data_IF_298584838085
#
_entry.id   IF_298584838085
#
_cell.length_a   1.000
_cell.length_b   1.000
_cell.length_c   1.000
_cell.angle_alpha   90.00
_cell.angle_beta   90.00
_cell.angle_gamma   90.00
#
_symmetry.space_group_name_H-M   'P 1'
#
loop_
_entity.id
_entity.type
_entity.pdbx_description
1 polymer ?
#
# COMPACT_ATOMS: atom_id res chain seq x y z
N UNK A 1 24.35 10.13 -14.18
CA UNK A 1 23.23 10.38 -13.35
C UNK A 1 24.11 11.15 -12.06
N UNK A 2 23.58 12.32 -11.73
CA UNK A 2 24.20 12.81 -10.02
C UNK A 2 23.11 12.90 -9.73
N UNK A 3 22.66 11.97 -8.38
CA UNK A 3 21.21 12.39 -7.68
C UNK A 3 21.31 13.93 -7.11
N UNK A 4 22.27 14.12 -6.31
CA UNK A 4 22.03 15.75 -5.94
C UNK A 4 21.78 16.66 -6.96
N UNK A 5 22.56 16.66 -8.08
CA UNK A 5 21.97 17.99 -9.33
C UNK A 5 20.06 17.76 -9.32
N UNK A 6 19.72 16.41 -9.70
CA UNK A 6 18.27 16.38 -10.27
C UNK A 6 17.82 16.85 -8.81
N UNK A 7 18.02 16.15 -7.74
CA UNK A 7 17.46 16.51 -6.24
C UNK A 7 17.62 18.39 -6.60
N UNK A 8 18.47 18.74 -6.43
CA UNK A 8 18.59 20.36 -6.50
C UNK A 8 17.46 21.07 -7.23
N UNK A 9 17.38 20.41 -8.47
CA UNK A 9 16.51 21.28 -9.49
C UNK A 9 15.24 21.28 -9.34
N UNK A 10 14.98 19.55 -9.07
CA UNK A 10 13.58 18.76 -8.25
C UNK A 10 12.56 20.54 -7.18
N UNK A 11 13.76 20.36 -5.90
CA UNK A 11 13.83 20.92 -4.81
C UNK A 11 13.30 22.65 -5.48
N UNK A 12 14.16 23.12 -6.72
CA UNK A 12 13.78 24.29 -6.59
C UNK A 12 12.35 24.57 -7.33
N UNK A 13 11.81 23.14 -8.08
CA UNK A 13 10.41 23.33 -9.03
C UNK A 13 9.61 23.10 -7.99
N UNK A 14 9.72 22.86 -7.00
CA UNK A 14 8.81 22.08 -5.92
C UNK A 14 8.75 22.49 -4.57
N UNK A 15 8.98 23.55 -4.43
CA UNK A 15 9.34 24.33 -3.37
C UNK A 15 8.47 24.15 -2.22
N UNK A 16 8.39 23.50 -0.90
CA UNK A 16 7.88 22.71 0.09
C UNK A 16 7.13 21.44 -0.02
N UNK A 17 7.37 20.67 -1.16
CA UNK A 17 6.92 19.10 -1.07
C UNK A 17 7.72 18.51 -0.75
N UNK A 18 8.14 18.41 0.38
CA UNK A 18 8.87 18.22 1.60
C UNK A 18 8.51 16.29 1.63
N UNK A 19 7.58 15.39 1.75
CA UNK A 19 7.19 14.25 1.17
C UNK A 19 7.92 13.93 -0.08
N UNK A 20 7.31 14.52 -1.04
CA UNK A 20 7.85 14.38 -2.20
C UNK A 20 8.84 14.10 -2.80
N UNK A 21 10.12 15.12 -2.51
CA UNK A 21 11.37 15.08 -2.30
C UNK A 21 11.80 14.46 -1.27
N UNK A 22 11.48 13.91 -0.65
CA UNK A 22 12.04 12.77 0.54
C UNK A 22 12.20 11.46 -0.37
N UNK A 23 11.00 10.66 -1.04
CA UNK A 23 10.60 9.31 -1.65
C UNK A 23 11.66 9.91 -3.03
N UNK A 24 11.53 10.65 -3.90
CA UNK A 24 12.54 11.30 -5.04
C UNK A 24 13.58 10.47 -4.88
N UNK A 25 14.26 11.47 -3.87
CA UNK A 25 16.10 11.26 -3.38
C UNK A 25 15.75 9.33 -2.81
N UNK A 26 15.49 8.98 -2.04
CA UNK A 26 15.32 7.60 -1.41
C UNK A 26 15.24 6.94 -2.71
N UNK A 27 14.49 6.44 -3.50
CA UNK A 27 14.94 6.14 -5.10
C UNK A 27 15.84 6.60 -5.62
N UNK A 28 16.05 7.56 -6.33
CA UNK A 28 16.98 8.12 -7.32
C UNK A 28 18.62 7.23 -6.30
N UNK A 29 18.76 7.33 -5.00
CA UNK A 29 20.02 7.02 -4.06
C UNK A 29 20.04 5.43 -4.36
N UNK A 30 18.86 4.51 -4.68
CA UNK A 30 19.21 2.84 -4.86
C UNK A 30 19.38 3.04 -6.15
N UNK A 31 19.02 3.58 -7.27
CA UNK A 31 19.24 3.42 -8.23
C UNK A 31 20.54 4.00 -9.58
N UNK A 32 21.01 4.86 -8.51
CA UNK A 32 21.94 5.36 -9.27
C UNK A 32 23.13 4.45 -9.97
N UNK A 33 23.56 3.77 -9.44
CA UNK A 33 24.59 2.97 -9.88
C UNK A 33 24.07 2.25 -10.94
N UNK A 34 22.77 1.44 -10.87
CA UNK A 34 22.27 0.97 -12.13
C UNK A 34 22.58 1.73 -13.38
N UNK A 35 21.64 2.78 -13.13
CA UNK A 35 21.60 3.76 -13.93
C UNK A 35 22.22 4.14 -14.54
N UNK A 36 23.50 4.33 -14.00
CA UNK A 36 24.94 5.32 -14.71
C UNK A 36 25.43 3.78 -15.28
N UNK A 37 24.84 2.92 -15.63
CA UNK A 37 25.49 1.81 -16.40
C UNK A 37 24.82 1.60 -17.86
N UNK A 38 23.72 2.29 -17.90
CA UNK A 38 22.94 2.68 -18.89
C UNK A 38 22.92 3.72 -19.97
N UNK A 39 23.96 4.19 -20.41
CA UNK A 39 23.82 5.24 -21.04
C UNK A 39 22.61 5.72 -22.24
N UNK A 40 22.33 4.92 -22.52
CA UNK A 40 20.96 5.27 -23.40
C UNK A 40 19.77 5.74 -22.36
N UNK A 41 19.78 5.65 -21.50
CA UNK A 41 18.73 6.38 -20.01
C UNK A 41 19.23 7.69 -20.12
N UNK A 42 19.88 7.97 -19.52
CA UNK A 42 20.70 9.51 -19.60
C UNK A 42 20.14 10.10 -21.19
N UNK A 43 20.73 9.68 -22.19
CA UNK A 43 20.34 10.27 -23.55
C UNK A 43 19.05 10.37 -23.51
N UNK A 44 17.81 9.79 -23.28
CA UNK A 44 16.45 10.02 -23.51
C UNK A 44 16.00 10.67 -21.78
N UNK A 45 16.89 11.51 -21.28
CA UNK A 45 16.29 11.55 -19.91
C UNK A 45 15.23 10.99 -19.31
N UNK A 46 15.52 9.47 -18.97
CA UNK A 46 14.46 8.76 -18.26
C UNK A 46 14.16 9.22 -16.78
N UNK A 47 15.40 10.01 -15.93
CA UNK A 47 15.16 9.86 -14.90
C UNK A 47 14.18 11.73 -14.33
N UNK A 48 14.75 12.46 -15.19
CA UNK A 48 14.08 13.64 -15.44
C UNK A 48 12.45 13.86 -15.35
N UNK A 49 12.22 12.81 -16.43
CA UNK A 49 11.16 12.50 -17.40
C UNK A 49 10.30 11.60 -16.17
N UNK A 50 10.97 10.48 -15.62
CA UNK A 50 9.89 10.12 -14.05
C UNK A 50 10.08 10.37 -13.01
N UNK A 51 10.42 11.42 -12.49
CA UNK A 51 10.69 12.49 -11.11
C UNK A 51 9.10 13.77 -11.64
N UNK A 52 9.08 13.40 -12.68
CA UNK A 52 7.72 14.41 -12.74
C UNK A 52 6.58 13.90 -13.04
N UNK A 53 4.87 14.33 -12.52
CA UNK A 53 3.92 13.42 -12.95
C UNK A 53 3.16 14.04 -14.46
N UNK A 54 3.07 12.92 -15.15
CA UNK A 54 2.78 13.31 -16.88
C UNK A 54 1.45 14.18 -16.40
N UNK A 55 0.21 14.37 -15.53
CA UNK A 55 -0.51 15.42 -15.14
C UNK A 55 -0.93 15.28 -13.40
N UNK A 56 -1.23 16.34 -13.25
CA UNK A 56 -2.19 16.88 -12.16
C UNK A 56 -3.35 17.55 -12.33
N UNK A 57 -4.73 16.83 -11.48
CA UNK A 57 -5.46 17.81 -12.08
C UNK A 57 -6.36 18.06 -10.52
N UNK A 58 -6.61 19.31 -10.13
CA UNK A 58 -7.30 20.10 -9.39
C UNK A 58 -8.41 20.53 -9.27
N UNK A 59 -9.42 20.44 -8.43
CA UNK A 59 -10.78 20.87 -8.99
C UNK A 59 -11.34 20.94 -7.53
N UNK A 60 -12.37 22.34 -7.80
CA UNK A 60 -13.42 22.73 -6.28
C UNK A 60 -14.48 21.13 -6.50
N UNK A 61 -14.68 20.84 -5.50
CA UNK A 61 -15.73 19.85 -4.89
C UNK A 61 -16.77 21.14 -4.25
N UNK A 62 -17.97 21.07 -4.63
CA UNK A 62 -19.14 21.78 -4.31
C UNK A 62 -20.14 20.73 -3.40
N UNK A 63 -20.51 20.65 -2.46
CA UNK A 63 -22.03 19.51 -1.71
C UNK A 63 -22.40 20.62 -0.80
N UNK A 64 -23.61 19.68 -0.28
CA UNK A 64 -24.62 20.20 0.60
C UNK A 64 -24.39 19.02 2.09
N UNK A 65 -24.24 19.83 3.21
CA UNK A 65 -24.20 18.85 4.68
C UNK A 65 -25.75 18.53 4.47
N UNK A 66 -25.21 17.97 6.05
CA UNK A 66 -27.02 17.19 6.33
C UNK A 66 -27.89 18.53 7.27
N UNK A 67 -27.33 19.72 7.12
CA UNK A 67 -27.85 20.82 7.88
C UNK A 67 -28.61 21.95 6.96
N UNK A 68 -27.99 21.80 5.26
CA UNK A 68 -28.58 22.35 4.30
C UNK A 68 -27.45 23.67 3.93
N UNK A 69 -26.26 23.18 4.39
CA UNK A 69 -25.27 24.32 4.60
C UNK A 69 -24.16 24.17 3.39
N UNK A 70 -23.61 24.91 2.70
CA UNK A 70 -22.82 24.59 1.47
C UNK A 70 -21.48 24.62 1.73
N UNK A 71 -20.94 23.64 1.54
CA UNK A 71 -19.79 23.03 1.66
C UNK A 71 -18.59 22.93 0.37
N UNK A 72 -16.93 23.46 0.47
CA UNK A 72 -16.61 23.66 -0.54
C UNK A 72 -14.96 22.44 -0.34
N UNK A 73 -14.65 21.48 -1.01
CA UNK A 73 -13.36 20.89 -0.71
C UNK A 73 -12.72 21.04 -1.95
N UNK A 74 -11.16 20.72 -1.82
CA UNK A 74 -10.72 20.27 -3.23
C UNK A 74 -10.27 19.07 -3.65
N UNK A 75 -10.62 18.49 -4.67
CA UNK A 75 -10.17 17.30 -5.55
C UNK A 75 -9.25 17.54 -5.69
N UNK A 76 -8.12 16.19 -6.24
CA UNK A 76 -7.33 16.11 -7.07
C UNK A 76 -6.81 14.41 -7.36
N UNK A 77 -6.32 14.81 -8.78
CA UNK A 77 -5.81 13.27 -9.16
C UNK A 77 -4.28 13.69 -9.85
N UNK A 78 -3.41 12.80 -9.55
CA UNK A 78 -2.08 12.58 -9.92
C UNK A 78 -2.02 11.76 -10.85
N UNK A 79 -2.10 12.12 -12.19
CA UNK A 79 -1.54 10.85 -13.20
C UNK A 79 -0.12 10.60 -13.66
N UNK A 80 0.80 9.91 -12.66
CA UNK A 80 2.31 10.08 -12.22
C UNK A 80 2.86 9.25 -13.76
N UNK A 81 2.44 8.39 -13.85
CA UNK A 81 2.97 7.87 -15.10
C UNK A 81 2.35 6.24 -15.64
N UNK A 82 2.23 6.51 -17.04
CA UNK A 82 1.29 5.16 -17.79
C UNK A 82 2.52 4.57 -18.21
N UNK A 83 3.63 4.69 -18.92
CA UNK A 83 4.81 3.83 -19.62
C UNK A 83 4.43 2.47 -20.05
N UNK A 84 3.93 1.93 -18.74
CA UNK A 84 3.73 0.33 -18.22
C UNK A 84 1.90 -0.33 -18.23
N UNK A 85 1.06 0.71 -18.74
CA UNK A 85 -0.37 0.51 -18.12
C UNK A 85 -0.99 1.61 -17.91
N UNK A 86 -2.56 1.77 -18.16
CA UNK A 86 -3.54 3.22 -17.56
C UNK A 86 -2.89 3.10 -16.33
N UNK A 87 -3.15 4.59 -15.69
CA UNK A 87 -2.78 4.89 -14.51
C UNK A 87 -3.42 4.13 -13.48
N UNK A 88 -3.17 3.74 -12.14
CA UNK A 88 -3.85 2.69 -11.27
C UNK A 88 -2.98 3.15 -9.70
N UNK A 89 -4.11 3.86 -8.75
CA UNK A 89 -4.14 3.97 -7.97
C UNK A 89 -4.89 4.37 -7.21
N UNK A 90 -5.25 4.48 -5.62
CA UNK A 90 -6.25 4.97 -4.75
C UNK A 90 -6.73 6.36 -4.78
N UNK A 91 -7.98 6.16 -4.36
CA UNK A 91 -8.19 7.76 -3.45
C UNK A 91 -8.40 7.88 -2.24
N UNK A 92 -7.19 8.95 -1.81
CA UNK A 92 -7.71 9.06 -0.15
C UNK A 92 -8.45 10.49 0.08
N UNK A 93 -9.15 10.17 0.90
CA UNK A 93 -10.51 11.20 1.66
C UNK A 93 -9.60 11.89 3.19
N UNK A 94 -9.43 12.26 3.61
CA UNK A 94 -8.60 12.73 4.73
C UNK A 94 -7.80 14.76 4.69
N UNK A 95 -8.54 15.55 5.67
CA UNK A 95 -7.93 16.25 6.21
C UNK A 95 -6.88 16.96 5.74
N UNK A 96 -5.63 16.08 5.84
CA UNK A 96 -4.41 16.25 5.36
C UNK A 96 -3.92 16.07 4.09
N UNK A 97 -4.87 15.66 3.25
CA UNK A 97 -4.49 15.50 1.48
C UNK A 97 -4.24 16.78 1.26
N UNK A 98 -3.31 16.82 0.44
CA UNK A 98 -2.27 17.89 -0.25
C UNK A 98 -1.44 17.33 -1.79
N UNK A 99 -1.16 17.84 -2.32
CA UNK A 99 -0.36 17.81 -3.62
C UNK A 99 0.36 17.23 -3.48
N UNK A 100 1.69 18.27 -2.68
CA UNK A 100 3.03 17.34 -2.47
C UNK A 100 2.66 15.54 -1.62
N UNK A 101 1.94 15.35 -1.16
CA UNK A 101 1.53 14.08 -0.37
C UNK A 101 0.75 13.12 -1.74
N UNK A 102 0.23 13.86 -2.29
CA UNK A 102 -0.55 13.04 -3.67
C UNK A 102 0.91 12.34 -4.91
N UNK A 103 1.57 13.58 -4.55
CA UNK A 103 2.88 13.56 -6.03
C UNK A 103 3.53 12.07 -5.31
N UNK A 104 4.18 11.90 -3.55
CA UNK A 104 4.59 11.23 -3.15
C UNK A 104 4.17 10.02 -3.57
N UNK A 105 2.91 9.71 -3.07
CA UNK A 105 2.13 8.37 -3.04
C UNK A 105 2.02 7.81 -4.68
N UNK A 106 1.46 8.51 -5.42
CA UNK A 106 1.87 8.78 -7.09
C UNK A 106 3.19 7.92 -7.70
N UNK A 107 4.41 8.43 -7.19
CA UNK A 107 5.64 8.30 -7.51
C UNK A 107 5.80 7.03 -6.80
N UNK A 108 5.39 6.80 -5.71
CA UNK A 108 5.68 5.25 -5.18
C UNK A 108 4.80 4.10 -5.48
N UNK A 109 3.47 4.74 -6.38
CA UNK A 109 2.50 3.58 -6.76
C UNK A 109 3.15 3.35 -8.19
N UNK A 110 3.89 3.84 -9.19
CA UNK A 110 4.60 3.89 -10.26
C UNK A 110 5.43 2.28 -10.08
N UNK A 111 6.81 2.51 -9.12
CA UNK A 111 7.59 1.68 -9.02
C UNK A 111 6.87 -0.11 -8.30
N UNK A 112 5.98 0.39 -7.02
CA UNK A 112 4.66 -1.02 -6.81
C UNK A 112 4.32 -1.18 -7.68
N UNK A 113 3.68 -0.88 -8.68
CA UNK A 113 2.44 -1.63 -9.76
C UNK A 113 3.62 -2.17 -10.45
N UNK A 114 5.11 -1.83 -10.97
CA UNK A 114 5.57 -2.09 -12.01
C UNK A 114 6.28 -3.52 -11.23
N UNK A 115 6.41 -3.60 -9.89
CA UNK A 115 6.82 -5.12 -8.83
C UNK A 115 5.55 -6.23 -9.53
N UNK A 116 4.43 -5.95 -9.59
CA UNK A 116 3.55 -7.05 -9.55
C UNK A 116 3.60 -7.34 -10.73
N UNK A 117 4.44 -7.12 -12.10
CA UNK A 117 4.21 -7.49 -13.29
C UNK A 117 3.15 -7.46 -14.28
N UNK A 118 2.16 -7.03 -13.37
CA UNK A 118 1.09 -6.24 -14.12
C UNK A 118 0.83 -5.42 -15.14
N UNK A 119 0.09 -5.00 -16.25
CA UNK A 119 0.10 -3.75 -16.30
C UNK A 119 -0.35 -2.63 -16.19
N UNK A 120 0.46 -1.69 -15.09
CA UNK A 120 -1.06 -1.18 -14.49
C UNK A 120 0.54 0.53 -14.28
N UNK A 121 0.10 1.01 -14.61
CA UNK A 121 0.93 2.67 -14.15
C UNK A 121 0.91 2.98 -12.85
N UNK A 122 1.15 4.44 -12.82
CA UNK A 122 1.17 4.89 -11.17
C UNK A 122 0.20 6.04 -11.27
N UNK A 123 -0.62 6.07 -10.27
CA UNK A 123 -1.35 7.86 -9.60
C UNK A 123 -1.58 7.44 -8.47
N UNK A 124 -2.46 8.58 -8.05
CA UNK A 124 -3.04 9.17 -6.82
C UNK A 124 -3.86 9.96 -6.84
N UNK A 125 -4.98 9.92 -6.01
CA UNK A 125 -5.87 10.87 -6.19
C UNK A 125 -6.95 11.11 -4.49
N UNK A 126 -7.15 12.30 -4.51
CA UNK A 126 -8.02 12.40 -3.37
C UNK A 126 -8.56 13.71 -2.60
N UNK A 127 -9.01 13.84 -1.67
CA UNK A 127 -9.82 14.95 -0.89
C UNK A 127 -9.06 15.61 0.24
N UNK A 128 -9.15 16.66 0.46
CA UNK A 128 -9.06 17.06 2.18
C UNK A 128 -10.23 17.14 2.68
N UNK A 129 -11.42 16.65 1.96
CA UNK A 129 -13.03 15.52 2.74
C UNK A 129 -12.57 14.97 3.62
N UNK A 130 -12.72 15.08 5.13
CA UNK A 130 -12.97 13.84 6.33
C UNK A 130 -14.45 12.85 6.24
N UNK A 131 -14.02 12.32 6.05
CA UNK A 131 -15.70 11.59 5.80
C UNK A 131 -16.00 11.05 7.25
N UNK A 132 -14.97 10.75 8.26
CA UNK A 132 -14.88 11.12 10.10
C UNK A 132 -16.11 11.83 10.73
N UNK A 133 -16.96 11.22 10.87
CA UNK A 133 -18.63 11.95 11.83
C UNK A 133 -19.13 12.60 10.87
N UNK A 134 -19.06 12.11 9.27
CA UNK A 134 -20.03 12.34 8.52
C UNK A 134 -21.46 11.25 8.10
N UNK A 135 -22.31 11.69 7.90
CA UNK A 135 -23.44 10.70 7.60
C UNK A 135 -23.20 10.11 6.45
N UNK A 136 -23.77 8.61 6.02
CA UNK A 136 -23.85 8.10 4.46
C UNK A 136 -24.65 8.67 3.43
N UNK A 137 -24.89 9.73 3.87
CA UNK A 137 -25.84 10.78 3.03
C UNK A 137 -24.98 11.81 2.24
N UNK A 138 -24.71 12.56 3.30
CA UNK A 138 -23.24 13.33 3.33
C UNK A 138 -21.71 12.95 2.64
N UNK A 139 -21.54 11.70 2.31
CA UNK A 139 -20.58 10.85 1.83
C UNK A 139 -20.95 10.64 0.70
N UNK A 140 -22.38 10.14 0.15
CA UNK A 140 -22.93 9.88 -0.89
C UNK A 140 -22.72 11.22 -1.65
N UNK A 141 -23.16 12.45 -1.07
CA UNK A 141 -23.46 13.47 -2.17
C UNK A 141 -21.68 14.04 -2.33
N UNK A 142 -21.10 14.05 -1.38
CA UNK A 142 -19.54 14.57 -1.75
C UNK A 142 -19.14 13.56 -2.53
N UNK A 143 -18.86 12.41 -2.60
CA UNK A 143 -18.42 11.63 -3.62
C UNK A 143 -19.29 10.69 -5.52
N UNK A 144 -20.36 11.76 -5.18
CA UNK A 144 -21.26 12.17 -6.57
C UNK A 144 -20.59 13.70 -7.02
N UNK A 145 -20.25 14.70 -5.98
CA UNK A 145 -19.57 15.64 -6.38
C UNK A 145 -18.13 15.71 -6.82
N UNK A 146 -17.80 14.93 -6.51
CA UNK A 146 -15.83 14.58 -6.56
C UNK A 146 -16.06 13.89 -7.91
N UNK A 147 -17.15 12.72 -8.44
CA UNK A 147 -17.08 12.22 -9.13
C UNK A 147 -17.38 12.96 -10.88
N UNK A 148 -18.61 14.14 -10.48
CA UNK A 148 -18.74 14.92 -11.19
C UNK A 148 -17.80 15.54 -11.96
N UNK A 149 -17.25 16.23 -11.08
CA UNK A 149 -15.37 16.58 -11.89
C UNK A 149 -14.50 15.71 -12.36
N UNK A 150 -14.49 14.26 -11.94
CA UNK A 150 -13.16 13.89 -12.23
C UNK A 150 -13.52 12.52 -13.46
N UNK A 151 -14.65 12.03 -13.40
CA UNK A 151 -15.03 10.95 -14.77
C UNK A 151 -14.68 11.55 -15.69
N UNK A 152 -14.37 12.34 -16.64
CA UNK A 152 -13.53 12.73 -17.69
C UNK A 152 -12.35 12.43 -17.88
N UNK A 153 -11.57 12.47 -17.06
CA UNK A 153 -10.15 12.18 -16.61
C UNK A 153 -9.48 10.84 -16.24
N UNK A 154 -10.96 9.54 -16.13
CA UNK A 154 -10.40 8.27 -15.71
C UNK A 154 -11.34 7.35 -16.74
N UNK A 155 -11.25 6.00 -16.92
CA UNK A 155 -11.74 5.34 -17.74
C UNK A 155 -10.54 3.84 -17.57
N UNK A 156 -11.52 2.65 -17.95
CA UNK A 156 -10.54 1.52 -17.77
C UNK A 156 -9.39 0.62 -18.86
N UNK A 157 -9.35 1.88 -19.64
CA UNK A 157 -7.96 2.15 -19.94
C UNK A 157 -7.33 2.96 -20.55
N UNK A 158 -7.25 4.12 -19.21
CA UNK A 158 -6.55 5.72 -18.99
C UNK A 158 -6.66 5.63 -17.90
N UNK A 159 -7.11 5.79 -17.27
CA UNK A 159 -6.69 5.99 -15.38
C UNK A 159 -8.45 5.17 -14.09
N UNK A 160 -7.73 4.10 -13.82
CA UNK A 160 -8.49 2.79 -12.95
C UNK A 160 -8.20 3.39 -11.14
N UNK A 161 -8.79 4.25 -10.37
CA UNK A 161 -8.51 4.57 -9.11
C UNK A 161 -9.29 3.46 -8.51
N UNK A 162 -9.01 3.26 -7.00
CA UNK A 162 -9.39 2.10 -6.17
C UNK A 162 -9.50 3.36 -4.41
N UNK A 163 -9.86 1.82 -3.90
CA UNK A 163 -9.71 2.98 -2.21
C UNK A 163 -8.42 3.34 -1.98
N UNK A 164 -8.40 3.80 -0.43
CA UNK A 164 -7.50 3.64 -0.05
C UNK A 164 -7.62 4.85 1.63
N UNK A 165 -7.23 5.59 2.08
CA UNK A 165 -7.46 6.27 3.63
C UNK A 165 -8.65 7.01 3.02
N UNK A 166 -9.78 6.68 4.01
CA UNK A 166 -10.88 7.22 3.90
C UNK A 166 -11.85 7.08 2.69
N UNK A 167 -11.39 5.99 2.20
CA UNK A 167 -12.16 5.59 0.59
C UNK A 167 -12.10 4.22 0.66
N UNK A 168 -13.61 3.57 1.12
CA UNK A 168 -14.07 2.11 1.55
C UNK A 168 -14.99 1.56 0.53
N UNK A 169 -15.96 0.63 0.26
CA UNK A 169 -16.02 -0.21 -0.76
C UNK A 169 -17.51 0.54 -0.49
N UNK A 170 -18.02 1.22 0.25
CA UNK A 170 -18.95 2.45 0.14
C UNK A 170 -18.88 3.57 -0.41
N UNK A 171 -17.72 4.21 -0.69
CA UNK A 171 -17.40 5.20 -1.25
C UNK A 171 -17.15 5.00 -3.01
N UNK A 172 -16.26 3.99 -2.43
CA UNK A 172 -16.27 3.11 -4.14
C UNK A 172 -17.44 3.16 -4.75
N UNK A 173 -18.71 2.70 -4.18
CA UNK A 173 -20.10 2.28 -4.49
C UNK A 173 -20.34 3.82 -4.94
N UNK A 174 -20.43 4.83 -4.23
CA UNK A 174 -20.95 5.95 -4.39
C UNK A 174 -20.80 6.63 -5.66
N UNK A 175 -19.08 6.46 -5.53
CA UNK A 175 -18.23 7.64 -6.77
C UNK A 175 -18.47 6.26 -8.25
N UNK A 176 -19.09 5.09 -8.11
CA UNK A 176 -19.18 4.33 -9.10
C UNK A 176 -20.72 4.45 -10.03
N UNK A 177 -21.29 4.39 -9.01
CA UNK A 177 -22.86 4.61 -9.67
C UNK A 177 -23.40 6.32 -9.97
N UNK A 178 -22.23 7.42 -9.63
CA UNK A 178 -21.98 8.37 -10.17
C UNK A 178 -21.43 8.60 -11.63
N UNK A 179 -20.27 8.08 -11.75
CA UNK A 179 -20.08 7.47 -13.14
C UNK A 179 -20.60 7.01 -14.15
N UNK A 180 -21.16 6.08 -13.76
CA UNK A 180 -22.08 5.31 -14.85
C UNK A 180 -23.12 6.34 -15.46
N UNK A 181 -23.99 6.95 -14.51
CA UNK A 181 -24.70 7.84 -14.54
C UNK A 181 -24.42 9.03 -15.42
N UNK A 182 -22.93 9.59 -15.26
CA UNK A 182 -22.41 10.37 -16.04
C UNK A 182 -21.80 9.62 -17.62
N UNK A 183 -21.27 9.10 -17.88
CA UNK A 183 -20.92 8.20 -18.79
C UNK A 183 -22.21 7.02 -19.65
N UNK A 184 -23.18 7.07 -19.02
CA UNK A 184 -24.31 6.51 -19.77
C UNK A 184 -23.97 5.01 -20.62
N UNK A 185 -22.49 4.51 -20.05
CA UNK A 185 -22.24 3.11 -20.49
C UNK A 185 -21.17 2.64 -19.31
N UNK A 186 -21.77 1.06 -18.77
CA UNK A 186 -21.60 0.48 -18.12
C UNK A 186 -20.11 0.35 -17.89
N UNK A 187 -19.37 0.66 -17.81
CA UNK A 187 -17.80 0.29 -17.55
C UNK A 187 -17.13 -0.33 -16.07
N UNK A 188 -17.24 -1.94 -15.90
CA UNK A 188 -17.26 -2.73 -14.97
C UNK A 188 -16.15 -1.98 -14.59
N UNK A 189 -15.26 -1.99 -15.29
CA UNK A 189 -13.48 -1.89 -15.06
C UNK A 189 -12.89 -0.32 -14.31
N UNK A 190 -13.70 1.16 -14.48
CA UNK A 190 -13.30 2.07 -14.18
C UNK A 190 -12.50 2.32 -12.75
N UNK A 191 -13.42 1.26 -11.84
CA UNK A 191 -12.81 1.64 -10.52
C UNK A 191 -12.63 0.18 -9.96
N UNK A 192 -11.35 -0.37 -8.67
CA UNK A 192 -11.28 -1.08 -8.45
C UNK A 192 -11.66 -1.21 -6.62
N UNK A 193 -12.04 -2.38 -6.03
CA UNK A 193 -12.45 -2.45 -4.52
C UNK A 193 -14.23 -2.51 -4.40
N UNK A 194 -14.50 -2.79 -5.85
CA UNK A 194 -16.42 -3.10 -6.29
C UNK A 194 -16.90 -4.04 -4.98
N UNK A 195 -17.73 -3.79 -4.92
CA UNK A 195 -18.72 -5.16 -4.16
C UNK A 195 -18.71 -6.66 -5.33
N UNK A 196 -19.01 -7.55 -4.69
CA UNK A 196 -19.03 -8.60 -5.47
C UNK A 196 -20.11 -8.51 -6.46
N UNK A 197 -21.66 -8.21 -6.21
CA UNK A 197 -22.75 -8.07 -6.76
C UNK A 197 -22.55 -7.33 -8.29
N UNK A 198 -21.23 -6.25 -8.36
CA UNK A 198 -21.12 -5.38 -9.18
C UNK A 198 -19.75 -5.31 -9.87
N UNK A 199 -18.96 -6.73 -9.96
CA UNK A 199 -17.46 -6.77 -11.08
C UNK A 199 -16.83 -6.36 -9.80
N UNK A 200 -17.10 -6.67 -8.73
CA UNK A 200 -15.68 -6.84 -7.23
C UNK A 200 -15.04 -7.86 -7.64
N UNK A 201 -13.28 -7.88 -7.29
CA UNK A 201 -12.74 -9.20 -7.08
C UNK A 201 -12.85 -10.02 -5.26
N UNK A 202 -13.27 -11.31 -5.46
CA UNK A 202 -13.26 -11.61 -3.74
C UNK A 202 -11.34 -12.10 -3.50
N UNK A 203 -11.28 -11.83 -2.33
CA UNK A 203 -10.14 -11.84 -1.35
C UNK A 203 -9.53 -10.27 -1.32
N UNK A 204 -10.11 -9.22 -1.58
CA UNK A 204 -9.62 -7.85 -1.95
C UNK A 204 -9.35 -7.06 -0.69
N UNK A 205 -10.36 -7.76 0.35
CA UNK A 205 -10.36 -6.85 2.09
C UNK A 205 -8.71 -7.47 2.49
N UNK A 206 -8.86 -8.58 2.66
CA UNK A 206 -7.51 -9.35 3.00
C UNK A 206 -6.50 -8.94 2.20
N UNK A 207 -6.21 -9.17 0.88
CA UNK A 207 -5.22 -9.25 -0.28
C UNK A 207 -4.16 -8.60 0.45
N UNK A 208 -3.81 -7.47 1.24
CA UNK A 208 -2.46 -7.12 1.22
C UNK A 208 -2.06 -7.59 2.27
N UNK A 209 -3.00 -7.94 3.29
CA UNK A 209 -2.49 -9.45 4.73
C UNK A 209 -1.69 -10.39 3.86
N UNK A 210 -2.70 -10.94 2.73
CA UNK A 210 -2.32 -12.08 2.79
C UNK A 210 -1.11 -12.07 1.34
N UNK A 211 -0.98 -11.18 1.22
CA UNK A 211 0.39 -10.94 -0.17
C UNK A 211 1.62 -10.78 0.76
N UNK A 212 1.47 -10.02 2.02
CA UNK A 212 2.35 -9.91 2.96
C UNK A 212 2.90 -10.89 3.46
N UNK A 213 1.82 -12.30 4.09
CA UNK A 213 2.90 -13.65 4.67
C UNK A 213 3.16 -13.87 3.29
N UNK A 214 2.67 -13.91 2.26
CA UNK A 214 3.34 -14.43 0.79
C UNK A 214 4.60 -14.31 0.42
N UNK A 215 5.03 -13.07 0.61
CA UNK A 215 6.30 -12.32 0.42
C UNK A 215 7.24 -12.70 1.67
N UNK A 216 6.27 -12.55 2.88
CA UNK A 216 7.44 -13.38 3.78
C UNK A 216 7.78 -14.84 3.48
N UNK A 217 6.88 -15.60 3.67
CA UNK A 217 7.29 -16.88 3.32
C UNK A 217 7.94 -17.25 2.49
N UNK A 218 8.33 -16.46 1.41
CA UNK A 218 9.85 -16.89 0.28
C UNK A 218 10.61 -15.81 0.77
N UNK A 219 10.41 -15.03 1.44
CA UNK A 219 12.09 -14.19 2.00
C UNK A 219 12.29 -15.35 3.41
N UNK A 220 11.68 -16.06 4.10
CA UNK A 220 11.93 -16.90 5.11
C UNK A 220 12.18 -17.94 3.63
N UNK A 221 12.25 -18.50 2.93
CA UNK A 221 12.91 -19.61 2.03
C UNK A 221 13.97 -19.28 1.99
N UNK A 222 14.25 -18.26 1.24
CA UNK A 222 15.41 -17.96 0.98
C UNK A 222 16.43 -17.88 2.21
N UNK A 223 16.51 -17.79 3.03
CA UNK A 223 17.14 -18.20 4.50
C UNK A 223 17.02 -19.53 5.20
N UNK A 224 16.53 -20.74 4.47
CA UNK A 224 16.26 -22.36 4.75
C UNK A 224 15.26 -21.89 5.95
N UNK A 225 14.56 -20.88 5.81
CA UNK A 225 13.38 -21.16 7.22
C UNK A 225 11.98 -21.21 6.83
N UNK A 226 11.27 -21.98 7.88
CA UNK A 226 9.47 -21.32 7.35
C UNK A 226 9.14 -20.80 8.55
N UNK A 227 7.53 -20.32 7.88
CA UNK A 227 6.93 -19.63 9.11
C UNK A 227 5.91 -20.51 10.08
N UNK A 228 5.87 -21.67 9.86
CA UNK A 228 5.45 -22.52 10.84
C UNK A 228 6.29 -22.40 12.38
N UNK A 229 5.72 -22.56 12.95
CA UNK A 229 5.85 -22.43 14.69
C UNK A 229 6.28 -21.14 14.77
N UNK A 230 6.70 -20.19 14.07
CA UNK A 230 7.23 -18.82 14.48
C UNK A 230 6.46 -17.64 14.85
N UNK A 231 6.50 -16.77 15.62
CA UNK A 231 5.34 -15.93 16.88
C UNK A 231 5.76 -14.61 15.69
N UNK A 232 4.80 -13.98 15.61
CA UNK A 232 4.62 -12.91 15.11
C UNK A 232 3.54 -11.88 15.44
N UNK A 233 4.34 -10.25 15.97
CA UNK A 233 3.99 -9.63 15.47
C UNK A 233 3.37 -8.58 15.02
N UNK A 234 1.81 -8.38 15.15
CA UNK A 234 1.18 -7.39 14.15
C UNK A 234 0.61 -6.00 14.56
N UNK A 235 1.40 -4.95 14.04
CA UNK A 235 0.62 -3.49 14.34
C UNK A 235 -1.16 -3.73 13.80
N UNK A 236 -1.66 -2.83 14.79
CA UNK A 236 -3.27 -2.43 14.37
C UNK A 236 -4.52 -3.89 14.19
N UNK A 237 -5.64 -3.30 13.55
CA UNK A 237 -6.64 -4.65 13.66
C UNK A 237 -7.89 -4.02 12.71
N UNK A 238 -6.60 -2.85 11.84
CA UNK A 238 -8.03 -3.45 10.34
C UNK A 238 -7.71 -4.15 8.75
N UNK A 239 -8.09 -3.99 7.75
CA UNK A 239 -8.06 -4.82 7.22
C UNK A 239 -6.86 -5.65 6.85
N UNK A 240 -5.82 -5.33 6.86
CA UNK A 240 -4.35 -5.44 6.72
C UNK A 240 -4.08 -6.65 7.87
N UNK A 241 -3.81 -6.15 9.10
CA UNK A 241 -3.55 -7.13 10.10
C UNK A 241 -4.90 -8.22 10.37
N UNK A 242 -5.62 -8.03 9.93
CA UNK A 242 -6.59 -9.08 9.60
C UNK A 242 -6.32 -9.82 8.80
N UNK A 243 -5.90 -9.69 7.57
CA UNK A 243 -5.43 -10.62 6.30
C UNK A 243 -4.24 -11.13 7.08
N UNK A 244 -3.30 -11.02 7.50
CA UNK A 244 -1.98 -11.06 7.71
C UNK A 244 -2.06 -12.12 9.07
N UNK A 245 -2.83 -11.45 9.97
CA UNK A 245 -3.66 -12.54 11.17
C UNK A 245 -3.92 -14.14 10.50
N UNK A 246 -5.08 -14.14 9.71
CA UNK A 246 -5.57 -14.72 9.18
C UNK A 246 -4.52 -15.79 8.76
N UNK A 247 -3.79 -15.18 7.65
CA UNK A 247 -2.93 -15.91 7.18
C UNK A 247 -1.48 -16.25 7.11
N UNK A 248 -1.29 -15.70 8.46
CA UNK A 248 0.26 -16.29 9.11
C UNK A 248 -0.16 -17.36 9.70
N UNK A 249 -1.47 -17.66 10.29
CA UNK A 249 -2.16 -18.43 11.08
C UNK A 249 -2.51 -19.75 10.29
N UNK A 250 -3.04 -19.73 9.27
CA UNK A 250 -2.70 -20.86 8.03
C UNK A 250 -2.03 -21.04 7.55
N UNK A 251 -0.54 -20.74 7.57
CA UNK A 251 0.53 -20.86 6.87
C UNK A 251 1.03 -21.24 8.46
N UNK A 252 0.70 -21.67 9.82
CA UNK A 252 1.33 -22.20 11.19
C UNK A 252 2.18 -21.70 11.66
N UNK A 253 2.30 -20.35 11.39
CA UNK A 253 2.44 -18.94 12.93
C UNK A 253 2.05 -18.80 13.72
N UNK A 254 2.46 -18.48 14.90
CA UNK A 254 1.59 -18.03 16.21
C UNK A 254 1.63 -15.94 16.07
N UNK A 255 0.31 -15.57 16.25
CA UNK A 255 0.25 -14.78 16.07
C UNK A 255 -0.13 -13.86 17.67
N UNK A 256 1.18 -13.47 17.92
CA UNK A 256 1.19 -13.44 19.39
C UNK A 256 1.03 -11.61 19.96
N UNK A 257 1.14 -11.04 19.42
CA UNK A 257 0.46 -10.12 19.36
C UNK A 257 -0.10 -9.15 18.64
N UNK A 258 -1.39 -8.36 18.83
CA UNK A 258 -2.22 -7.22 17.79
C UNK A 258 -1.59 -5.62 18.49
N UNK A 259 -1.86 -4.63 18.26
CA UNK A 259 -2.06 -3.41 18.34
C UNK A 259 -2.76 -2.37 18.33
N UNK A 260 -3.19 -1.52 19.00
CA UNK A 260 -4.18 -0.66 18.48
C UNK A 260 -3.55 0.67 19.32
N UNK A 261 -4.37 1.97 18.91
CA UNK A 261 -4.05 3.54 19.56
C UNK A 261 -4.12 3.66 21.07
N UNK A 262 -5.14 2.87 21.89
CA UNK A 262 -5.26 2.17 23.30
C UNK A 262 -4.08 1.69 24.01
N UNK A 263 -3.18 0.44 23.36
CA UNK A 263 -2.26 -0.29 23.68
C UNK A 263 -2.14 -1.51 22.88
N UNK A 264 -1.62 -2.46 23.47
CA UNK A 264 -1.57 -3.84 22.59
C UNK A 264 -2.06 -4.68 23.65
N UNK A 265 -2.35 -5.71 22.74
CA UNK A 265 -3.09 -7.01 23.09
C UNK A 265 -2.04 -8.56 23.20
N UNK A 266 -1.11 -8.82 24.06
CA UNK A 266 -0.52 -9.52 23.89
C UNK A 266 -1.43 -11.35 23.87
N UNK A 267 -0.90 -11.70 23.37
CA UNK A 267 -1.88 -13.62 22.79
C UNK A 267 -0.88 -14.72 22.89
N UNK A 268 -0.40 -15.11 24.40
CA UNK A 268 0.89 -15.96 24.43
C UNK A 268 1.01 -17.74 23.38
N UNK A 269 -0.51 -17.78 23.29
CA UNK A 269 -0.57 -18.80 22.86
C UNK A 269 -0.76 -18.94 21.20
N UNK A 270 -0.96 -17.64 20.82
CA UNK A 270 -1.57 -17.31 19.30
C UNK A 270 -2.96 -17.00 19.49
N UNK A 271 -2.94 -16.24 18.52
CA UNK A 271 -4.53 -15.76 18.29
C UNK A 271 -5.39 -17.12 17.68
N UNK A 272 -6.28 -17.42 17.58
CA UNK A 272 -7.79 -18.07 16.94
C UNK A 272 -8.40 -17.45 16.00
N UNK A 273 -9.00 -18.50 15.85
CA UNK A 273 -10.07 -18.30 14.47
C UNK A 273 -10.87 -16.98 14.95
N UNK A 274 -11.66 -17.74 16.21
CA UNK A 274 -12.71 -16.76 17.27
C UNK A 274 -12.42 -15.37 16.99
N UNK A 275 -11.01 -15.40 17.61
CA UNK A 275 -10.74 -13.57 17.68
C UNK A 275 -10.04 -13.01 16.32
N UNK A 276 -9.83 -13.59 15.41
CA UNK A 276 -9.32 -13.18 14.37
C UNK A 276 -10.82 -12.71 13.52
N UNK A 277 -12.25 -13.73 13.25
CA UNK A 277 -13.77 -13.24 13.49
C UNK A 277 -13.97 -12.10 14.18
N UNK A 278 -13.50 -11.81 15.20
CA UNK A 278 -13.66 -10.87 16.59
C UNK A 278 -12.81 -9.75 15.96
N UNK A 279 -11.71 -9.71 15.43
CA UNK A 279 -11.32 -8.59 14.41
C UNK A 279 -12.22 -7.38 13.57
N UNK A 280 -13.28 -8.34 12.89
CA UNK A 280 -14.07 -7.57 12.02
C UNK A 280 -15.08 -6.83 13.00
N UNK A 281 -15.24 -7.70 13.98
CA UNK A 281 -16.15 -6.99 14.71
C UNK A 281 -15.79 -5.57 15.66
N UNK A 282 -14.29 -5.60 16.25
CA UNK A 282 -14.07 -4.54 16.78
C UNK A 282 -13.75 -3.82 15.55
N UNK A 283 -13.24 -3.52 14.50
CA UNK A 283 -12.95 -2.69 13.01
C UNK A 283 -14.78 -2.21 13.21
N UNK A 284 -15.58 -2.68 13.08
CA UNK A 284 -17.15 -2.70 12.90
C UNK A 284 -17.40 -1.62 14.02
N UNK A 285 -16.86 -1.72 15.12
CA UNK A 285 -17.52 -0.79 16.16
C UNK A 285 -17.17 0.56 16.22
N UNK A 286 -16.40 0.73 14.82
CA UNK A 286 -15.65 1.95 15.36
C UNK A 286 -14.95 2.87 16.69
N UNK A 287 -14.70 1.87 17.82
CA UNK A 287 -14.40 2.40 19.20
C UNK A 287 -12.82 2.53 19.01
N UNK A 288 -12.10 1.85 17.70
CA UNK A 288 -10.73 1.89 17.92
C UNK A 288 -9.76 1.64 19.16
N UNK A 289 -10.31 0.54 19.65
CA UNK A 289 -9.92 -0.38 21.02
C UNK A 289 -9.03 -1.33 20.71
N UNK A 290 -8.14 -1.63 20.90
CA UNK A 290 -7.52 -2.90 21.04
C UNK A 290 -7.90 -3.74 22.14
N UNK A 291 -8.21 -3.57 23.32
CA UNK A 291 -8.54 -3.67 24.62
C UNK A 291 -10.02 -4.71 24.76
N UNK A 292 -10.77 -4.15 23.52
CA UNK A 292 -11.55 -4.97 23.10
C UNK A 292 -11.70 -6.18 23.04
N UNK A 293 -10.62 -6.98 22.45
CA UNK A 293 -9.70 -8.58 22.78
C UNK A 293 -9.47 -9.18 23.61
N UNK A 294 -9.29 -8.25 24.74
CA UNK A 294 -8.76 -8.89 25.84
C UNK A 294 -9.87 -9.59 26.83
N UNK A 295 -11.02 -7.83 26.70
CA UNK A 295 -12.11 -7.85 26.92
C UNK A 295 -12.82 -9.18 26.80
N UNK A 296 -13.10 -9.54 25.30
CA UNK A 296 -13.97 -11.03 25.39
C UNK A 296 -13.00 -11.55 25.11
N UNK A 297 -11.88 -12.00 25.38
CA UNK A 297 -10.88 -13.26 25.53
C UNK A 297 -9.81 -13.25 27.02
N UNK A 298 -10.66 -12.80 28.30
CA UNK A 298 -9.60 -12.31 29.14
C UNK A 298 -8.24 -13.74 29.43
N UNK A 299 -8.99 -15.19 29.50
CA UNK A 299 -8.24 -16.28 29.85
C UNK A 299 -7.31 -16.34 28.59
N UNK A 300 -7.25 -15.66 27.62
CA UNK A 300 -5.82 -15.95 26.16
C UNK A 300 -5.58 -14.69 25.89
N UNK A 301 -5.93 -13.21 26.27
CA UNK A 301 -5.47 -12.32 25.98
C UNK A 301 -5.48 -10.96 26.87
N UNK A 302 -3.97 -10.63 26.61
CA UNK A 302 -3.78 -9.38 27.86
C UNK A 302 -3.37 -8.27 27.58
N UNK A 303 -3.99 -7.10 27.93
CA UNK A 303 -4.11 -5.91 26.83
C UNK A 303 -2.88 -5.16 28.26
N UNK A 304 -2.21 -4.34 27.94
CA UNK A 304 -1.64 -3.08 28.59
C UNK A 304 -1.69 -1.97 27.61
N UNK A 305 -1.48 -1.15 28.46
CA UNK A 305 -2.30 0.07 27.89
C UNK A 305 -0.57 0.91 27.55
N UNK A 306 -1.15 1.81 26.13
CA UNK A 306 0.36 2.65 26.01
C UNK A 306 1.40 1.89 25.59
N UNK A 307 1.56 0.42 24.97
CA UNK A 307 2.42 -0.30 24.88
C UNK A 307 2.26 -0.45 23.58
N UNK A 308 3.43 -0.63 22.25
CA UNK A 308 3.15 -1.26 20.91
C UNK A 308 3.46 -2.89 21.02
N UNK A 309 2.65 -3.26 19.40
CA UNK A 309 3.12 -4.76 19.37
C UNK A 309 4.74 -4.96 19.68
N UNK A 310 5.50 -4.50 19.69
CA UNK A 310 6.76 -4.45 19.47
C UNK A 310 7.16 -4.82 21.04
N UNK A 311 6.49 -4.65 21.49
CA UNK A 311 7.06 -4.71 23.09
C UNK A 311 7.22 -5.89 23.31
N UNK A 312 6.45 -6.92 22.78
CA UNK A 312 6.10 -8.35 22.59
C UNK A 312 7.27 -9.54 22.20
N UNK A 313 7.88 -10.23 22.80
CA UNK A 313 8.90 -10.98 22.02
C UNK A 313 8.24 -11.73 20.46
N UNK A 314 8.79 -11.48 19.85
CA UNK A 314 8.31 -12.08 18.34
C UNK A 314 9.44 -12.99 17.65
N UNK A 315 9.55 -13.14 16.86
CA UNK A 315 10.48 -13.77 16.01
C UNK A 315 10.09 -12.58 14.21
N UNK A 316 9.25 -12.21 14.16
CA UNK A 316 8.77 -11.66 13.00
C UNK A 316 8.00 -11.07 12.93
N UNK A 317 8.22 -9.28 13.05
CA UNK A 317 7.35 -7.97 13.22
C UNK A 317 6.53 -7.73 11.69
N UNK A 318 5.72 -7.06 11.87
CA UNK A 318 4.33 -7.02 10.54
C UNK A 318 3.80 -5.64 10.94
N UNK A 319 4.69 -4.47 10.48
CA UNK A 319 3.58 -3.06 10.73
C UNK A 319 2.62 -2.97 9.53
N UNK A 320 1.65 -3.27 9.90
CA UNK A 320 0.59 -3.15 9.77
C UNK A 320 -0.56 -1.85 9.65
N UNK A 321 -0.26 -1.08 10.57
CA UNK A 321 -1.23 -0.20 10.74
C UNK A 321 -0.97 1.68 9.75
N UNK A 322 0.46 2.46 10.56
CA UNK A 322 0.37 3.97 9.65
C UNK A 322 1.74 3.74 9.10
N UNK A 323 1.67 5.09 8.97
CA UNK A 323 3.27 5.45 8.64
C UNK A 323 3.71 6.02 9.00
N UNK A 324 5.29 5.62 9.68
CA UNK A 324 6.32 5.79 10.05
C UNK A 324 5.50 5.54 11.87
N UNK A 325 4.96 4.30 11.92
CA UNK A 325 4.79 3.88 13.15
C UNK A 325 6.01 3.12 13.90
N UNK A 326 7.00 2.51 13.44
CA UNK A 326 8.02 1.76 13.95
C UNK A 326 9.09 2.80 13.96
N UNK A 327 9.74 3.35 15.08
CA UNK A 327 10.99 4.42 15.09
C UNK A 327 12.20 3.32 15.45
N UNK A 328 13.26 4.15 15.25
CA UNK A 328 14.75 3.43 16.29
C UNK A 328 15.11 2.40 16.92
N UNK A 329 14.18 3.69 17.87
CA UNK A 329 13.65 2.79 19.32
C UNK A 329 13.15 1.32 19.25
N UNK A 330 12.04 1.36 19.22
CA UNK A 330 11.28 0.54 18.40
C UNK A 330 11.89 -0.81 17.83
N UNK A 331 12.68 -0.73 16.99
CA UNK A 331 13.55 -1.17 16.22
C UNK A 331 14.72 -1.85 17.40
N UNK A 332 15.54 -1.28 18.13
CA UNK A 332 15.95 -1.74 19.00
C UNK A 332 15.51 -2.62 19.99
N UNK A 333 14.18 -2.26 20.55
CA UNK A 333 13.14 -3.21 21.51
C UNK A 333 12.97 -4.57 20.66
N UNK A 334 12.54 -4.38 19.41
CA UNK A 334 12.37 -5.46 18.39
C UNK A 334 13.38 -6.22 18.67
N UNK A 335 15.13 -6.34 18.33
CA UNK A 335 15.79 -6.77 18.11
C UNK A 335 16.45 -7.46 19.46
N UNK A 336 16.38 -6.20 20.87
CA UNK A 336 16.85 -6.88 22.30
C UNK A 336 15.03 -8.34 22.18
N UNK A 337 14.16 -8.57 21.87
CA UNK A 337 13.12 -9.24 22.51
C UNK A 337 13.42 -10.22 21.30
N UNK A 338 14.52 -10.33 20.37
CA UNK A 338 14.39 -11.79 19.70
C UNK A 338 14.37 -11.62 18.28
N UNK A 339 13.20 -10.69 17.49
CA UNK A 339 13.39 -10.13 16.55
C UNK A 339 14.14 -10.24 15.50
N UNK A 340 13.81 -11.31 14.23
CA UNK A 340 15.06 -10.89 13.14
C UNK A 340 14.66 -11.02 11.86
N UNK A 341 13.29 -10.40 11.86
CA UNK A 341 12.77 -10.39 10.64
C UNK A 341 11.30 -9.40 10.77
N UNK A 342 11.41 -8.23 9.88
CA UNK A 342 10.56 -6.90 10.23
C UNK A 342 10.03 -7.08 7.87
N UNK A 343 9.46 -7.29 8.44
CA UNK A 343 8.14 -6.75 6.68
C UNK A 343 7.34 -6.18 6.99
N UNK A 344 7.55 -4.65 5.98
CA UNK A 344 6.57 -3.67 5.89
C UNK A 344 5.67 -4.02 5.40
N UNK A 345 4.33 -3.61 6.01
CA UNK A 345 3.20 -3.82 5.29
C UNK A 345 2.10 -2.64 5.05
N UNK A 346 2.27 -1.56 6.16
CA UNK A 346 1.93 -0.41 5.73
C UNK A 346 2.93 0.65 4.85
N UNK A 347 2.19 1.45 4.11
CA UNK A 347 3.08 2.32 3.39
C UNK A 347 4.03 2.95 4.25
N UNK A 348 5.21 2.92 4.27
CA UNK A 348 6.45 3.61 5.28
C UNK A 348 5.90 3.18 6.01
N UNK A 349 5.94 2.29 6.80
CA UNK A 349 5.42 1.73 8.69
C UNK A 349 6.59 1.76 9.48
N UNK A 350 7.98 1.97 8.68
CA UNK A 350 9.14 2.47 9.27
C UNK A 350 9.71 3.41 9.05
N UNK A 351 10.24 4.20 10.02
CA UNK A 351 11.28 5.47 10.12
C UNK A 351 12.81 5.14 9.32
N UNK A 352 13.01 5.93 8.43
CA UNK A 352 14.76 5.67 8.17
C UNK A 352 15.73 5.07 9.41
N UNK A 353 15.57 5.81 9.95
CA UNK A 353 16.55 5.20 11.51
C UNK A 353 16.37 3.68 11.81
N UNK A 354 15.25 3.23 11.58
CA UNK A 354 14.52 1.66 12.11
C UNK A 354 15.15 1.17 10.87
N UNK A 355 14.81 1.36 9.55
CA UNK A 355 15.11 0.86 8.29
C UNK A 355 16.47 0.62 8.44
N UNK A 356 17.47 1.71 8.62
CA UNK A 356 19.25 1.84 8.93
C UNK A 356 19.14 0.85 10.07
N UNK A 357 18.57 0.70 10.96
CA UNK A 357 19.24 0.24 12.08
C UNK A 357 19.11 -1.68 11.87
N UNK A 358 17.96 -2.06 11.17
CA UNK A 358 18.02 -3.26 10.75
C UNK A 358 18.55 -4.03 10.13
N UNK A 359 19.09 -3.46 8.84
CA UNK A 359 19.99 -3.42 7.92
C UNK A 359 21.60 -3.35 8.60
N UNK A 360 21.89 -2.87 9.66
CA UNK A 360 22.92 -3.06 10.16
C UNK A 360 23.08 -4.45 11.28
N UNK A 361 22.31 -4.48 11.50
CA UNK A 361 22.12 -5.44 13.02
C UNK A 361 21.53 -6.61 12.77
N UNK A 362 21.75 -7.02 11.69
CA UNK A 362 21.00 -8.76 11.00
C UNK A 362 19.62 -8.95 11.82
N UNK A 363 18.63 -7.93 11.28
CA UNK A 363 17.49 -7.74 11.47
C UNK A 363 17.07 -8.13 9.66
N UNK A 364 16.57 -9.04 8.87
CA UNK A 364 16.31 -8.70 7.55
C UNK A 364 15.08 -8.18 7.71
N UNK A 365 14.94 -7.08 6.43
CA UNK A 365 13.68 -6.14 6.73
C UNK A 365 13.32 -6.08 4.69
N UNK A 366 12.13 -5.84 4.61
CA UNK A 366 11.39 -5.82 3.24
C UNK A 366 10.78 -4.52 3.29
N UNK A 367 10.60 -3.74 2.11
CA UNK A 367 10.19 -2.85 2.64
C UNK A 367 8.72 -2.57 1.80
N UNK A 368 7.98 -1.94 2.66
CA UNK A 368 6.31 -1.72 1.87
C UNK A 368 5.96 -2.07 0.64
N UNK A 369 6.58 -0.95 -0.40
CA UNK A 369 6.46 -0.90 -1.91
C UNK A 369 6.20 -2.95 -2.48
N UNK A 370 7.26 -3.69 -1.89
CA UNK A 370 7.12 -5.15 -2.02
C UNK A 370 5.94 -6.09 -1.29
N UNK A 371 6.17 -5.68 0.39
CA UNK A 371 5.82 -6.60 0.59
C UNK A 371 4.03 -6.39 0.81
N UNK A 372 3.49 -5.01 0.76
CA UNK A 372 1.87 -4.69 0.77
C UNK A 372 1.65 -4.64 -1.00
N UNK A 373 2.08 -5.19 -1.51
CA UNK A 373 1.96 -5.23 -3.30
C UNK A 373 0.28 -6.02 -3.33
N UNK A 374 -0.03 -7.07 -2.65
CA UNK A 374 -0.90 -8.15 -2.87
C UNK A 374 -2.58 -7.01 -3.09
N UNK A 375 -2.52 -6.33 -2.24
CA UNK A 375 -3.78 -5.01 -2.01
C UNK A 375 -4.00 -4.35 -3.82
N UNK A 376 -2.44 -3.76 -4.48
CA UNK A 376 -3.06 -3.80 -5.93
C UNK A 376 -2.55 -4.53 -6.90
N UNK A 377 -1.98 -5.64 -6.51
CA UNK A 377 -1.97 -6.44 -7.33
C UNK A 377 -3.22 -7.79 -7.27
N UNK A 378 -4.13 -7.72 -6.48
CA UNK A 378 -5.40 -8.15 -6.05
C UNK A 378 -6.71 -7.14 -6.96
N UNK A 379 -6.55 -5.83 -7.19
CA UNK A 379 -7.03 -4.75 -8.11
C UNK A 379 -6.95 -5.17 -9.60
N UNK A 380 -5.49 -5.08 -9.77
CA UNK A 380 -5.09 -5.45 -11.47
C UNK A 380 -5.88 -6.84 -11.67
N UNK A 381 -5.75 -7.63 -10.81
CA UNK A 381 -6.55 -9.33 -11.14
C UNK A 381 -8.43 -8.91 -11.01
N UNK A 382 -8.77 -8.29 -10.48
CA UNK A 382 -10.07 -7.55 -10.63
C UNK A 382 -10.28 -6.87 -11.68
N UNK A 383 -9.43 -5.92 -12.57
CA UNK A 383 -9.31 -5.43 -13.75
C UNK A 383 -9.27 -6.59 -14.89
N UNK A 384 -8.71 -7.79 -14.73
CA UNK A 384 -8.62 -8.70 -15.15
C UNK A 384 -9.90 -9.07 -15.42
N UNK A 385 -10.10 -9.36 -14.58
CA UNK A 385 -11.68 -10.04 -14.28
C UNK A 385 -13.19 -9.81 -15.05
N UNK A 386 -12.69 -7.82 -15.05
CA UNK A 386 -13.73 -6.72 -15.65
C UNK A 386 -13.79 -7.12 -16.81
N UNK A 387 -12.43 -6.78 -17.27
CA UNK A 387 -11.86 -7.08 -19.05
C UNK A 387 -13.00 -8.16 -19.49
N UNK A 388 -12.21 -8.95 -18.61
CA UNK A 388 -12.94 -11.07 -19.61
C UNK A 388 -14.63 -11.08 -19.32
N UNK A 389 -15.39 -10.03 -18.22
CA UNK A 389 -16.45 -10.07 -18.21
C UNK A 389 -17.04 -11.37 -17.30
N UNK A 390 -15.69 -11.91 -16.52
CA UNK A 390 -15.77 -13.26 -15.57
C UNK A 390 -15.63 -12.95 -14.01
N UNK A 391 -15.98 -13.75 -13.29
CA UNK A 391 -15.86 -13.38 -11.68
C UNK A 391 -15.05 -15.00 -11.26
N UNK A 392 -13.72 -14.82 -10.91
CA UNK A 392 -12.90 -15.98 -10.73
C UNK A 392 -13.40 -16.60 -9.37
N UNK A 393 -12.97 -17.59 -9.04
CA UNK A 393 -12.76 -18.42 -7.62
C UNK A 393 -11.98 -17.48 -6.69
N UNK A 394 -12.30 -18.16 -5.25
CA UNK A 394 -11.22 -17.50 -4.18
C UNK A 394 -10.18 -18.40 -4.76
N UNK A 395 -9.56 -19.38 -5.01
CA UNK A 395 -8.77 -20.33 -4.94
C UNK A 395 -7.79 -19.77 -6.22
N UNK A 396 -8.80 -19.25 -7.48
CA UNK A 396 -8.01 -18.93 -8.73
C UNK A 396 -7.40 -17.31 -8.35
N UNK A 397 -8.06 -16.55 -7.72
CA UNK A 397 -7.47 -15.21 -6.85
C UNK A 397 -6.57 -15.52 -6.34
N UNK A 398 -6.13 -16.16 -5.19
CA UNK A 398 -5.60 -16.39 -4.44
C UNK A 398 -3.98 -17.30 -4.74
N UNK A 399 -4.41 -18.05 -5.78
CA UNK A 399 -3.20 -18.94 -6.11
C UNK A 399 -2.39 -17.89 -7.25
N UNK A 400 -2.84 -16.93 -7.96
CA UNK A 400 -2.63 -15.66 -9.05
C UNK A 400 -1.81 -14.79 -8.44
N UNK A 401 -2.43 -14.40 -6.84
CA UNK A 401 -1.54 -13.75 -5.65
C UNK A 401 -0.62 -13.87 -5.23
N UNK A 402 -0.35 -15.23 -4.85
CA UNK A 402 0.61 -16.38 -4.60
C UNK A 402 1.78 -16.18 -5.86
N UNK A 403 1.45 -16.33 -6.60
CA UNK A 403 2.46 -16.47 -7.99
C UNK A 403 2.95 -14.89 -8.03
N UNK A 404 2.30 -13.88 -7.79
CA UNK A 404 2.48 -12.99 -8.25
C UNK A 404 3.59 -12.05 -6.94
N UNK A 405 3.68 -12.39 -5.57
CA UNK A 405 4.15 -12.10 -4.56
C UNK A 405 5.83 -12.83 -4.57
N UNK A 406 5.55 -13.99 -4.95
CA UNK A 406 6.98 -15.02 -5.81
C UNK A 406 7.69 -13.78 -6.25
N UNK A 407 6.86 -13.62 -7.60
CA UNK A 407 7.64 -13.07 -8.56
C UNK A 407 8.20 -11.31 -7.93
N UNK A 408 7.72 -11.01 -7.41
CA UNK A 408 7.88 -9.83 -6.66
C UNK A 408 9.09 -10.35 -5.94
N UNK A 409 9.46 -11.14 -4.74
CA UNK A 409 9.83 -11.06 -4.36
C UNK A 409 11.61 -11.83 -5.15
N UNK A 410 11.48 -12.91 -6.25
CA UNK A 410 12.06 -13.09 -6.56
C UNK A 410 13.36 -12.07 -7.58
N UNK A 411 12.47 -10.79 -8.22
CA UNK A 411 13.05 -9.50 -8.80
C UNK A 411 13.72 -9.02 -7.66
N UNK A 412 13.09 -8.84 -6.11
CA UNK A 412 14.34 -7.92 -5.25
C UNK A 412 14.90 -8.83 -4.95
N UNK A 413 15.35 -9.94 -4.85
CA UNK A 413 16.22 -10.29 -4.89
C UNK A 413 17.42 -10.33 -5.94
N UNK A 414 16.67 -10.91 -7.29
CA UNK A 414 17.47 -10.37 -7.81
C UNK A 414 18.25 -9.34 -8.47
N UNK A 415 17.71 -8.04 -8.37
CA UNK A 415 18.65 -6.53 -8.05
C UNK A 415 18.80 -6.28 -7.01
N UNK A 416 18.47 -7.20 -5.31
CA UNK A 416 19.06 -6.57 -4.12
C UNK A 416 20.33 -7.36 -4.02
N UNK A 417 20.72 -8.69 -4.49
CA UNK A 417 22.03 -9.33 -3.90
C UNK A 417 23.02 -8.62 -3.90
N UNK A 418 23.89 -8.06 -2.87
CA UNK A 418 24.94 -8.01 -2.62
C UNK A 418 26.42 -8.68 -2.99
N UNK A 419 27.43 -8.35 -3.01
CA UNK A 419 28.69 -8.63 -3.55
C UNK A 419 29.12 -9.65 -2.16
N UNK A 420 28.74 -9.38 -1.10
CA UNK A 420 28.68 -10.59 -0.03
C UNK A 420 27.75 -12.06 -0.06
N UNK A 421 26.59 -11.54 -0.71
CA UNK A 421 25.49 -12.69 -0.66
C UNK A 421 24.35 -12.42 -0.03
N UNK A 422 24.81 -11.14 0.45
CA UNK A 422 23.61 -10.31 1.51
C UNK A 422 22.46 -9.89 0.30
N UNK A 423 21.00 -10.16 0.82
CA UNK A 423 20.00 -9.68 -0.21
C UNK A 423 19.05 -7.73 0.75
N UNK A 424 19.82 -6.58 -0.34
CA UNK A 424 18.91 -5.45 0.26
C UNK A 424 17.98 -5.32 -0.87
N UNK A 425 16.71 -5.93 0.30
CA UNK A 425 15.25 -5.91 -0.17
C UNK A 425 14.94 -4.53 -0.87
N UNK A 426 15.26 -3.82 0.10
CA UNK A 426 15.20 -2.30 -0.28
C UNK A 426 15.51 -1.20 -1.54
N UNK A 427 16.40 -1.93 -1.91
CA UNK A 427 17.44 -1.46 -2.89
C UNK A 427 16.73 -2.37 -4.49
N UNK A 428 17.08 -3.74 -4.09
CA UNK A 428 16.42 -4.57 -4.77
C UNK A 428 14.64 -4.14 -5.34
N UNK A 429 14.05 -3.69 -4.44
CA UNK A 429 12.41 -3.39 -5.22
C UNK A 429 12.34 -1.86 -5.70
N UNK A 430 13.40 -0.93 -5.44
CA UNK A 430 13.72 -0.08 -6.12
C UNK A 430 14.41 0.37 -7.45
N UNK A 431 15.24 -1.23 -7.96
CA UNK A 431 16.07 -0.79 -8.76
C UNK A 431 14.82 -1.96 -10.22
N UNK A 432 14.21 -2.71 -9.33
CA UNK A 432 13.09 -3.96 -10.31
C UNK A 432 12.42 -3.00 -10.72
N UNK A 433 11.39 -2.14 -10.09
CA UNK A 433 10.64 -1.43 -10.27
C UNK A 433 10.92 -0.10 -11.67
N UNK A 434 12.52 0.32 -11.17
CA UNK A 434 12.74 1.59 -11.87
C UNK A 434 13.22 0.79 -13.32
N UNK A 435 13.56 -0.40 -13.35
CA UNK A 435 14.03 -0.54 -14.48
C UNK A 435 13.01 -1.72 -15.43
N UNK A 436 12.11 -1.78 -15.31
CA UNK A 436 10.44 -1.77 -15.61
C UNK A 436 10.54 -0.76 -16.52
N UNK A 437 9.74 0.28 -15.68
CA UNK A 437 9.93 1.39 -16.09
C UNK A 437 10.37 2.32 -16.81
N UNK A 438 11.66 2.26 -17.02
CA UNK A 438 12.65 2.81 -17.72
C UNK A 438 12.97 2.08 -18.98
N UNK A 439 12.49 1.01 -19.34
CA UNK A 439 12.67 0.37 -20.35
C UNK A 439 11.57 0.77 -21.20
N UNK A 440 10.30 0.77 -20.62
CA UNK A 440 9.43 0.50 -21.38
C UNK A 440 9.22 2.52 -22.11
N UNK A 441 9.26 3.15 -20.95
CA UNK A 441 9.74 4.50 -21.36
C UNK A 441 10.91 4.70 -22.50
N UNK A 442 11.68 3.86 -22.51
CA UNK A 442 13.11 4.03 -23.70
C UNK A 442 12.27 3.59 -24.95
N UNK A 443 11.64 2.24 -24.92
CA UNK A 443 11.24 1.67 -26.08
C UNK A 443 9.58 2.35 -26.62
N UNK A 444 8.96 3.09 -25.90
CA UNK A 444 7.86 4.25 -26.07
C UNK A 444 8.54 5.49 -26.96
N UNK A 445 9.91 5.82 -26.71
CA UNK A 445 10.05 7.18 -27.17
C UNK A 445 9.91 8.42 -26.48
N UNK A 446 10.48 9.63 -27.00
CA UNK A 446 10.76 10.93 -26.54
C UNK A 446 8.65 11.01 -26.96
N UNK A 447 7.67 11.26 -26.13
CA UNK A 447 6.26 11.38 -26.20
C UNK A 447 5.80 12.43 -24.75
#
# INVERSE_FOLDING_TARGET
MKTEVIMQHLAAKHPGESEYLQAVQEVLESIEEVYNQHPEYEKAKIVERMVEPDRIFTFRVTWIDDQGEVQTNLGYRVQFNSAIGPYKGGLRFHKAVNPSMLKFLGFEQTFKNALTTLPMGGAKGGSDFDPVGKSDAEIMRFCQAFMLELWRNIGVDTDVPAGDVGVGGREIGFLNGMYQKLAREYHTGVLTGKGMTWGGSILRPEATGYGALYFTEHLLHQTGKTLEGKTVAISGFGNVAWGAAQKATELGAKVVAISGPDGVCAIPEGITAEMIDYMLVMRASNRNKVQDMADKFPAQAQFTPGKKAWSIPCDIALPCAFQNELSEDDAKELKANGCWCCCEVSNMGCQPGAIHYFQHNGVLFAPGKAVNAGGVATSGLEMTQNCEHLSWTAQEVDTRLHQIMESIHEQCVKFGTQADGSIDYVKGANIAGFMKVAQAMLEQGII
#
